data_IF_784260976608
#
_entry.id   IF_784260976608
#
_cell.length_a   1.000
_cell.length_b   1.000
_cell.length_c   1.000
_cell.angle_alpha   90.00
_cell.angle_beta   90.00
_cell.angle_gamma   90.00
#
_symmetry.space_group_name_H-M   'P 1'
#
loop_
_entity.id
_entity.type
_entity.pdbx_description
1 polymer ?
#
# COMPACT_ATOMS: atom_id res chain seq x y z
N UNK A 1 -9.55 9.94 2.17
CA UNK A 1 -8.73 8.79 1.38
C UNK A 1 -8.84 7.46 2.73
N UNK A 2 -8.82 6.42 2.62
CA UNK A 2 -8.68 5.19 3.56
C UNK A 2 -7.11 4.90 3.55
N UNK A 3 -6.75 5.09 4.69
CA UNK A 3 -5.11 4.40 4.92
C UNK A 3 -5.46 2.63 4.97
N UNK A 4 -4.37 2.00 4.65
CA UNK A 4 -4.31 0.62 4.63
C UNK A 4 -3.73 0.57 5.23
N UNK A 5 -2.24 0.85 5.12
CA UNK A 5 -1.14 0.48 5.73
C UNK A 5 0.09 1.44 5.42
N UNK A 6 1.55 1.03 6.12
CA UNK A 6 2.62 1.68 6.06
C UNK A 6 3.58 0.95 5.21
N UNK A 7 4.62 1.83 4.67
CA UNK A 7 5.88 0.65 3.83
C UNK A 7 6.64 1.09 5.27
N UNK A 8 7.45 -0.12 5.62
CA UNK A 8 7.95 -0.33 6.43
C UNK A 8 9.78 -0.56 6.60
N UNK A 9 10.04 -1.09 5.37
CA UNK A 9 11.49 -0.88 4.82
C UNK A 9 11.51 -1.28 3.16
N UNK A 10 12.58 -1.03 2.54
CA UNK A 10 12.90 -1.48 1.70
C UNK A 10 13.10 -3.77 1.35
N UNK A 11 12.50 -4.23 0.14
CA UNK A 11 12.12 -5.78 0.51
C UNK A 11 13.69 -6.16 -0.69
N UNK A 12 15.01 -6.54 -0.52
CA UNK A 12 16.01 -6.91 -1.49
C UNK A 12 16.37 -5.81 -2.50
N UNK A 13 16.89 -5.94 -3.55
CA UNK A 13 17.21 -4.85 -4.41
C UNK A 13 16.25 -4.18 -5.74
N UNK A 14 15.06 -4.88 -5.72
CA UNK A 14 14.55 -4.69 -7.11
C UNK A 14 13.26 -3.58 -6.74
N UNK A 15 13.33 -2.76 -5.71
CA UNK A 15 12.46 -1.77 -5.63
C UNK A 15 11.03 -2.55 -4.72
N UNK A 16 11.26 -3.47 -4.49
CA UNK A 16 9.97 -4.10 -3.83
C UNK A 16 10.15 -3.83 -2.16
N UNK A 17 8.57 -3.25 -1.88
CA UNK A 17 8.14 -2.42 -0.24
C UNK A 17 7.86 -3.71 0.23
N UNK A 18 8.01 -3.91 1.58
CA UNK A 18 7.91 -4.47 2.63
C UNK A 18 6.78 -3.22 3.40
N UNK A 19 5.75 -4.28 3.66
CA UNK A 19 4.14 -3.43 3.66
C UNK A 19 3.83 -4.09 5.22
N UNK A 20 3.18 -2.92 6.60
CA UNK A 20 2.55 -3.51 7.37
C UNK A 20 0.94 -2.67 7.35
N UNK A 21 0.47 -3.84 6.98
CA UNK A 21 -0.64 -3.66 7.13
C UNK A 21 -1.77 -3.10 8.45
N UNK A 22 -2.79 -2.53 8.24
CA UNK A 22 -3.63 -2.04 9.48
C UNK A 22 -4.77 -2.55 9.83
N UNK A 23 -4.94 -3.04 8.47
CA UNK A 23 -6.92 -3.81 8.45
C UNK A 23 -6.18 -5.29 8.54
N UNK A 24 -7.07 -6.50 8.47
CA UNK A 24 -6.97 -8.04 8.78
C UNK A 24 -7.13 -8.40 6.77
N UNK A 25 -7.53 -7.99 6.18
CA UNK A 25 -7.69 -8.57 4.74
C UNK A 25 -6.97 -7.79 3.85
N UNK A 26 -5.58 -7.42 4.23
CA UNK A 26 -4.56 -6.87 3.26
C UNK A 26 -4.23 -7.57 2.23
N UNK A 27 -4.35 -8.69 1.77
CA UNK A 27 -4.68 -9.84 0.72
C UNK A 27 -5.41 -9.46 -0.65
N UNK A 28 -6.26 -9.08 -0.04
CA UNK A 28 -7.79 -8.69 -1.35
C UNK A 28 -6.71 -7.40 -2.08
N UNK A 29 -6.13 -6.19 -1.49
CA UNK A 29 -5.62 -5.63 -2.22
C UNK A 29 -4.65 -5.45 -3.15
N UNK A 30 -4.08 -6.60 -3.60
CA UNK A 30 -3.39 -7.59 -4.45
C UNK A 30 -4.01 -7.43 -5.84
N UNK A 31 -5.83 -7.57 -5.79
CA UNK A 31 -6.78 -7.28 -6.84
C UNK A 31 -7.30 -5.34 -7.16
N UNK A 32 -6.44 -4.50 -6.87
CA UNK A 32 -6.28 -2.96 -6.97
C UNK A 32 -5.38 -2.84 -7.89
N UNK A 33 -5.69 -2.39 -9.11
CA UNK A 33 -4.72 -1.72 -9.56
C UNK A 33 -3.20 -0.54 -9.77
N UNK A 34 -4.14 -0.06 -8.82
CA UNK A 34 -3.70 1.24 -8.45
C UNK A 34 -3.43 0.89 -6.85
N UNK A 35 -2.30 1.77 -6.23
CA UNK A 35 -2.21 2.25 -4.66
C UNK A 35 -2.09 3.83 -4.61
N UNK A 36 -2.27 4.29 -3.04
CA UNK A 36 -1.98 5.85 -3.08
C UNK A 36 -0.85 5.83 -2.21
N UNK A 37 -0.17 6.45 -2.66
CA UNK A 37 0.95 6.69 -1.27
C UNK A 37 1.24 7.85 -0.69
N UNK A 38 1.43 8.65 0.07
CA UNK A 38 2.03 9.98 0.74
C UNK A 38 2.63 9.77 2.19
N UNK A 39 3.04 10.79 2.25
CA UNK A 39 3.98 11.05 3.81
C UNK A 39 3.37 11.25 4.97
N UNK A 40 2.21 11.77 5.01
CA UNK A 40 0.89 12.38 5.97
C UNK A 40 -0.11 11.48 5.58
N UNK A 41 -0.76 10.55 6.88
CA UNK A 41 -2.18 9.95 6.27
C UNK A 41 -3.45 10.45 6.62
N UNK A 42 -2.95 11.61 6.88
CA UNK A 42 -4.23 13.05 7.23
C UNK A 42 -4.33 13.55 5.55
N UNK A 43 -3.10 13.40 4.77
CA UNK A 43 -3.49 14.19 3.78
C UNK A 43 -4.52 14.18 3.27
N UNK A 44 -5.17 15.60 1.86
CA UNK A 44 -6.05 15.62 1.30
C UNK A 44 -5.90 14.78 0.09
N UNK A 45 -6.79 14.33 -0.15
CA UNK A 45 -7.27 12.94 -1.61
C UNK A 45 -5.93 13.43 -2.73
N UNK A 46 -6.18 14.87 -3.10
CA UNK A 46 -5.48 15.58 -4.08
C UNK A 46 -3.86 15.46 -3.88
N UNK A 47 -3.20 15.45 -2.60
CA UNK A 47 -1.41 15.11 -2.42
C UNK A 47 -1.27 13.66 -2.20
N UNK A 48 -2.02 12.82 -2.50
CA UNK A 48 -1.90 11.13 -2.64
C UNK A 48 -1.39 11.26 -3.95
N UNK A 49 -0.27 10.40 -4.12
CA UNK A 49 0.17 10.02 -5.24
C UNK A 49 -0.12 8.16 -5.65
N UNK A 50 -0.61 8.71 -7.17
CA UNK A 50 -1.53 7.15 -7.33
C UNK A 50 -0.05 6.79 -8.31
N UNK A 51 -0.09 5.05 -7.96
CA UNK A 51 1.24 4.39 -8.54
C UNK A 51 0.50 3.02 -8.62
N UNK A 52 0.73 2.57 -9.66
CA UNK A 52 0.36 1.37 -10.26
C UNK A 52 0.94 -0.05 -9.62
N UNK A 53 0.29 -0.74 -9.05
CA UNK A 53 0.73 -2.09 -8.57
C UNK A 53 1.24 -3.06 -9.32
N UNK A 54 2.64 -3.07 -9.40
CA UNK A 54 3.24 -3.91 -10.60
C UNK A 54 3.36 -5.66 -9.99
N UNK A 55 3.05 -6.22 -8.68
CA UNK A 55 3.10 -7.14 -8.00
C UNK A 55 2.73 -7.14 -6.71
N UNK A 56 2.13 -7.51 -5.82
CA UNK A 56 1.92 -8.14 -4.19
C UNK A 56 1.92 -9.56 -3.78
N UNK A 57 2.49 -10.09 -2.69
CA UNK A 57 2.32 -11.31 -2.32
C UNK A 57 2.50 -11.07 -0.76
N UNK A 58 1.95 -12.21 0.04
CA UNK A 58 2.57 -12.20 1.03
C UNK A 58 3.58 -12.39 1.49
N UNK A 59 4.08 -11.83 2.41
CA UNK A 59 5.54 -12.25 3.16
C UNK A 59 5.20 -12.02 4.94
N UNK A 60 5.26 -13.29 6.01
CA UNK A 60 5.18 -13.43 6.99
C UNK A 60 3.91 -12.81 7.71
N UNK A 61 3.64 -11.68 8.52
CA UNK A 61 2.86 -11.07 8.73
C UNK A 61 2.70 -9.88 8.59
N UNK A 62 3.02 -9.82 6.84
CA UNK A 62 2.45 -8.38 6.26
C UNK A 62 2.47 -8.91 4.88
N UNK A 63 2.95 -7.63 3.71
CA UNK A 63 2.61 -7.34 2.66
C UNK A 63 3.98 -7.40 2.02
N UNK A 64 4.22 -7.73 0.54
CA UNK A 64 5.50 -7.44 -0.34
C UNK A 64 5.03 -6.70 -1.38
N UNK A 65 5.27 -5.41 -1.92
CA UNK A 65 4.90 -5.31 -3.28
C UNK A 65 5.35 -4.47 -4.41
N UNK A 66 5.49 -4.69 -5.50
CA UNK A 66 6.29 -3.61 -6.37
C UNK A 66 5.47 -2.17 -7.10
N UNK A 67 5.53 -1.22 -6.85
CA UNK A 67 4.89 -0.10 -7.39
C UNK A 67 5.52 0.09 -8.50
N UNK A 68 4.86 0.62 -9.37
CA UNK A 68 5.54 1.50 -10.37
C UNK A 68 6.45 3.33 -10.44
N UNK A 69 7.63 3.26 -10.54
CA UNK A 69 8.48 3.70 -10.69
C UNK A 69 8.91 4.17 -9.07
N UNK A 70 9.28 2.77 -8.50
CA UNK A 70 10.15 1.96 -7.29
C UNK A 70 11.08 1.16 -7.96
N UNK A 71 11.97 1.11 -8.52
CA UNK A 71 12.83 0.23 -9.21
C UNK A 71 14.01 -0.41 -8.37
N UNK A 72 14.20 0.21 -7.88
CA UNK A 72 15.57 0.10 -7.34
C UNK A 72 15.66 -0.16 -5.57
N UNK A 73 16.52 0.00 -4.93
CA UNK A 73 16.39 -0.33 -4.03
C UNK A 73 16.49 1.04 -2.57
N UNK A 74 16.98 2.32 -3.59
CA UNK A 74 17.09 3.32 -3.51
C UNK A 74 15.81 4.25 -3.14
N UNK A 75 15.49 4.10 -4.09
CA UNK A 75 14.00 4.31 -4.37
C UNK A 75 13.13 3.87 -3.54
N UNK A 76 13.34 2.59 -3.00
CA UNK A 76 12.36 1.83 -1.80
C UNK A 76 12.53 2.14 -0.69
N UNK A 77 13.88 2.77 -0.34
CA UNK A 77 14.49 3.56 0.58
C UNK A 77 13.86 4.83 1.01
N UNK A 78 13.60 5.54 0.06
CA UNK A 78 13.19 6.90 -0.12
C UNK A 78 11.31 6.80 0.12
N UNK A 79 10.29 5.83 0.09
CA UNK A 79 9.60 5.52 0.29
C UNK A 79 9.30 5.13 1.67
N UNK A 80 10.57 4.63 2.39
CA UNK A 80 10.04 3.97 3.95
C UNK A 80 9.61 5.18 5.03
N UNK A 81 8.51 4.76 5.13
CA UNK A 81 7.56 5.27 6.43
C UNK A 81 6.37 6.28 5.80
N UNK A 82 6.62 5.89 4.36
CA UNK A 82 5.20 6.50 3.63
C UNK A 82 4.13 5.55 4.06
N UNK A 83 2.57 6.41 3.62
CA UNK A 83 1.81 5.49 4.08
C UNK A 83 1.07 5.08 2.37
N UNK A 84 0.37 3.63 2.83
CA UNK A 84 -0.27 3.44 1.69
C UNK A 84 -2.00 3.84 1.83
N UNK A 85 -2.75 4.08 0.98
CA UNK A 85 -4.57 4.49 0.61
C UNK A 85 -4.68 3.85 -0.31
N UNK A 86 -6.11 4.31 -0.27
CA UNK A 86 -6.83 4.06 -1.36
C UNK A 86 -8.44 4.56 -1.36
N UNK A 87 -8.93 5.42 -2.59
CA UNK A 87 -9.99 6.08 -1.89
C UNK A 87 -11.64 4.92 -2.20
N UNK A 88 -12.75 5.32 -1.09
CA UNK A 88 -13.38 4.24 -0.80
C UNK A 88 -14.06 3.23 -1.82
N UNK A 89 -14.39 3.72 -3.31
CA UNK A 89 -14.28 3.29 -4.19
C UNK A 89 -13.84 2.49 -4.83
N UNK A 90 -12.13 2.57 -4.99
CA UNK A 90 -11.42 1.57 -5.30
C UNK A 90 -11.10 0.11 -4.41
N UNK A 91 -11.49 0.16 -2.99
CA UNK A 91 -11.49 -0.58 -2.39
C UNK A 91 -12.45 -1.83 -2.92
N UNK A 92 -11.27 -3.42 -3.04
CA UNK A 92 -12.11 -4.09 -3.29
C UNK A 92 -13.69 -4.70 -2.14
N UNK A 93 -14.97 -4.64 -3.15
CA UNK A 93 -16.49 -5.04 -1.86
C UNK A 93 -15.55 -6.02 -0.79
N UNK A 94 -16.14 -5.39 0.63
CA UNK A 94 -15.74 -6.01 1.25
C UNK A 94 -16.69 -7.38 1.19
N UNK A 95 -15.87 -8.34 1.58
CA UNK A 95 -17.04 -9.85 2.02
C UNK A 95 -17.89 -9.36 2.31
N UNK A 96 -18.95 -9.51 2.50
CA UNK A 96 -20.45 -9.08 3.35
C UNK A 96 -20.25 -9.93 4.68
N UNK A 97 -19.28 -8.94 5.87
CA UNK A 97 -19.37 -8.96 7.17
C UNK A 97 -18.03 -7.85 7.89
N UNK A 98 -17.69 -7.62 7.05
CA UNK A 98 -16.54 -6.49 7.93
C UNK A 98 -16.63 -5.04 7.72
N UNK A 99 -16.95 -4.57 8.79
CA UNK A 99 -17.22 -2.78 9.17
C UNK A 99 -15.82 -2.88 9.59
N UNK A 100 -15.06 -1.83 8.56
CA UNK A 100 -13.82 -1.20 9.18
C UNK A 100 -14.13 0.22 9.81
N UNK A 101 -13.69 -0.12 11.08
CA UNK A 101 -13.80 0.77 12.66
C UNK A 101 -12.43 1.86 12.27
N UNK A 102 -13.31 3.04 12.63
CA UNK A 102 -12.57 4.08 13.48
C UNK A 102 -11.49 4.76 13.06
#
# INVERSE_FOLDING_TARGET
MIVLGRIVAPFGIQGWLKIHPFGDDALSWRSMPHWWVSTDPDAPAESWSQRKLVGCRAHGKGLVAALEGVDDRNAAEAAEGWYIGAPREALPKPAADEYYWG
#
